data_IF_143357384203
#
_entry.id   IF_143357384203
#
_cell.length_a   1.000
_cell.length_b   1.000
_cell.length_c   1.000
_cell.angle_alpha   90.00
_cell.angle_beta   90.00
_cell.angle_gamma   90.00
#
_symmetry.space_group_name_H-M   'P 1'
#
loop_
_entity.id
_entity.type
_entity.pdbx_description
1 polymer ?
#
# COMPACT_ATOMS: atom_id res chain seq x y z
N UNK A 1 29.29 -8.57 -14.77
CA UNK A 1 28.97 -8.67 -13.17
C UNK A 1 28.32 -7.34 -12.50
N UNK A 2 28.57 -6.28 -12.74
CA UNK A 2 28.45 -4.41 -12.72
C UNK A 2 27.04 -4.23 -12.96
N UNK A 3 26.81 -4.24 -14.19
CA UNK A 3 25.34 -4.07 -14.98
C UNK A 3 24.27 -4.92 -13.52
N UNK A 4 24.44 -5.57 -13.72
CA UNK A 4 23.48 -6.33 -12.54
C UNK A 4 23.43 -5.94 -11.19
N UNK A 5 24.05 -5.69 -10.22
CA UNK A 5 24.16 -4.93 -9.39
C UNK A 5 24.02 -3.57 -9.43
N UNK A 6 24.00 -2.78 -10.27
CA UNK A 6 23.40 -1.53 -10.94
C UNK A 6 21.96 -1.51 -11.09
N UNK A 7 21.71 -2.47 -11.60
CA UNK A 7 19.89 -2.98 -11.92
C UNK A 7 19.18 -3.09 -10.47
N UNK A 8 20.06 -3.99 -9.35
CA UNK A 8 20.09 -4.90 -8.83
C UNK A 8 19.27 -3.42 -7.10
N UNK A 9 20.29 -1.73 -7.32
CA UNK A 9 20.08 -1.10 -6.67
C UNK A 9 19.12 0.30 -6.88
N UNK A 10 19.33 0.12 -8.35
CA UNK A 10 18.72 1.52 -8.74
C UNK A 10 17.10 0.70 -9.21
N UNK A 11 16.60 -0.06 -9.45
CA UNK A 11 15.38 -0.43 -9.54
C UNK A 11 14.93 -0.49 -8.38
N UNK A 12 14.89 -0.53 -7.23
CA UNK A 12 14.19 -0.56 -6.24
C UNK A 12 14.19 1.08 -5.72
N UNK A 13 15.56 1.38 -5.46
CA UNK A 13 15.56 3.16 -5.57
C UNK A 13 13.99 4.15 -6.48
N UNK A 14 14.65 3.73 -7.50
CA UNK A 14 13.60 4.08 -8.38
C UNK A 14 12.08 3.60 -8.22
N UNK A 15 11.56 2.35 -8.11
CA UNK A 15 10.10 2.09 -7.35
C UNK A 15 9.73 2.42 -6.26
N UNK A 16 11.43 3.11 -5.35
CA UNK A 16 10.07 4.09 -3.90
C UNK A 16 10.07 5.32 -4.36
N UNK A 17 10.73 5.79 -5.37
CA UNK A 17 10.67 7.52 -5.76
C UNK A 17 9.07 7.39 -6.31
N UNK A 18 8.98 6.35 -7.10
CA UNK A 18 7.81 6.37 -7.89
C UNK A 18 6.69 5.99 -6.91
N UNK A 19 6.97 5.24 -6.08
CA UNK A 19 5.74 5.44 -5.01
C UNK A 19 5.54 6.12 -4.29
N UNK A 20 6.38 7.11 -4.06
CA UNK A 20 6.18 8.01 -3.17
C UNK A 20 5.67 9.12 -3.92
N UNK A 21 5.93 9.54 -4.90
CA UNK A 21 4.92 10.35 -6.20
C UNK A 21 3.89 10.07 -6.37
N UNK A 22 3.54 8.69 -6.15
CA UNK A 22 2.09 8.44 -6.39
C UNK A 22 1.68 8.55 -5.44
N UNK A 23 2.04 8.22 -3.83
CA UNK A 23 0.91 8.68 -2.84
C UNK A 23 1.09 10.26 -2.27
N UNK A 24 1.70 10.88 -2.73
CA UNK A 24 1.60 12.13 -2.76
C UNK A 24 0.42 12.96 -3.66
N UNK A 25 0.76 12.32 -5.16
CA UNK A 25 0.12 12.07 -6.34
C UNK A 25 -1.70 12.04 -5.63
N UNK A 26 -1.60 10.96 -5.22
CA UNK A 26 -3.36 10.05 -4.85
C UNK A 26 -3.65 11.22 -3.90
N UNK A 27 -3.23 11.77 -2.81
CA UNK A 27 -3.93 12.69 -1.86
C UNK A 27 -4.41 13.86 -2.39
N UNK A 28 -3.15 14.58 -3.48
CA UNK A 28 -3.83 15.61 -4.01
C UNK A 28 -5.20 15.78 -4.58
N UNK A 29 -5.02 14.83 -5.70
CA UNK A 29 -6.25 14.32 -6.42
C UNK A 29 -7.19 14.09 -5.52
N UNK A 30 -7.36 13.57 -4.06
CA UNK A 30 -8.14 13.18 -3.00
C UNK A 30 -8.70 14.75 -2.62
N UNK A 31 -7.71 15.19 -2.14
CA UNK A 31 -8.22 16.67 -1.75
C UNK A 31 -9.07 17.41 -2.84
N UNK A 32 -8.48 17.55 -4.19
CA UNK A 32 -9.10 18.27 -5.49
C UNK A 32 -10.90 17.40 -5.27
N UNK A 33 -10.70 16.11 -5.13
CA UNK A 33 -12.25 15.73 -5.97
C UNK A 33 -12.99 15.47 -4.53
N UNK A 34 -12.68 15.70 -3.41
CA UNK A 34 -13.44 15.66 -2.41
C UNK A 34 -13.99 17.51 -2.33
N UNK A 35 -13.14 18.79 -2.60
CA UNK A 35 -13.34 20.11 -2.83
C UNK A 35 -14.35 20.09 -3.73
N UNK A 36 -14.61 19.26 -4.64
CA UNK A 36 -16.30 19.10 -5.42
C UNK A 36 -16.93 18.49 -5.06
N UNK A 37 -17.06 17.96 -4.35
CA UNK A 37 -18.17 17.80 -3.52
C UNK A 37 -18.03 15.57 -3.40
N UNK A 38 -17.37 15.49 -3.98
CA UNK A 38 -17.15 13.67 -3.70
C UNK A 38 -16.86 13.33 -2.79
N UNK A 39 -17.70 12.43 -2.32
CA UNK A 39 -17.83 11.48 -1.02
C UNK A 39 -16.77 10.79 -0.87
N UNK A 40 -16.00 10.76 0.38
CA UNK A 40 -15.19 9.68 0.37
C UNK A 40 -14.90 8.12 0.28
N UNK A 41 -16.07 7.42 0.35
CA UNK A 41 -16.87 6.38 0.62
C UNK A 41 -16.81 5.84 -1.54
N UNK A 42 -16.99 7.03 -2.11
CA UNK A 42 -17.35 6.99 -3.75
C UNK A 42 -16.15 6.61 -4.20
N UNK A 43 -15.10 7.74 -4.03
CA UNK A 43 -13.78 7.61 -4.03
C UNK A 43 -13.15 6.62 -3.94
N UNK A 44 -13.39 5.65 -2.74
CA UNK A 44 -12.72 4.53 -2.63
C UNK A 44 -13.32 3.35 -3.73
N UNK A 45 -14.45 3.29 -3.18
CA UNK A 45 -14.97 1.95 -4.18
C UNK A 45 -14.36 2.57 -5.93
N UNK A 46 -14.19 3.82 -6.44
CA UNK A 46 -14.20 3.52 -7.99
C UNK A 46 -12.81 3.11 -8.05
N UNK A 47 -11.80 3.66 -7.06
CA UNK A 47 -10.81 3.51 -6.81
C UNK A 47 -10.06 1.63 -6.92
N UNK A 48 -10.89 1.51 -6.15
CA UNK A 48 -10.88 -0.38 -6.09
C UNK A 48 -11.52 -1.23 -7.22
N UNK A 49 -12.20 -0.90 -7.67
CA UNK A 49 -13.05 -1.02 -9.41
C UNK A 49 -12.26 -0.80 -10.23
N UNK A 50 -11.46 -0.11 -10.42
CA UNK A 50 -10.27 0.29 -11.12
C UNK A 50 -9.32 -0.36 -11.29
N UNK A 51 -8.75 -0.39 -9.78
CA UNK A 51 -7.88 -1.92 -9.37
C UNK A 51 -7.98 -3.13 -9.82
N UNK A 52 -9.36 -3.54 -9.57
CA UNK A 52 -9.60 -4.66 -9.86
C UNK A 52 -9.86 -5.04 -11.48
N UNK A 53 -10.19 -4.42 -12.29
CA UNK A 53 -10.33 -3.91 -13.79
C UNK A 53 -9.12 -4.48 -14.36
N UNK A 54 -7.70 -3.68 -13.85
CA UNK A 54 -6.80 -3.53 -13.93
C UNK A 54 -5.79 -4.40 -13.76
N UNK A 55 -5.75 -5.41 -12.49
CA UNK A 55 -5.48 -6.35 -12.23
C UNK A 55 -5.76 -7.64 -12.75
N UNK A 56 -7.20 -7.58 -13.00
CA UNK A 56 -7.74 -9.05 -13.61
C UNK A 56 -7.14 -9.16 -15.16
N UNK A 57 -7.05 -8.28 -15.65
CA UNK A 57 -6.24 -9.21 -17.55
C UNK A 57 -4.68 -9.35 -16.53
N UNK A 58 -4.22 -8.52 -15.88
CA UNK A 58 -2.52 -8.25 -15.38
C UNK A 58 -2.27 -10.26 -15.04
N UNK A 59 -3.56 -10.72 -14.15
CA UNK A 59 -3.38 -12.19 -13.81
C UNK A 59 -3.58 -13.18 -14.99
N UNK A 60 -4.55 -12.62 -16.09
CA UNK A 60 -4.49 -13.52 -17.10
C UNK A 60 -2.85 -13.75 -18.03
N UNK A 61 -2.46 -12.68 -18.08
CA UNK A 61 -1.04 -12.05 -19.14
C UNK A 61 -0.09 -12.96 -18.35
N UNK A 62 0.09 -12.96 -17.11
CA UNK A 62 0.97 -13.39 -16.03
C UNK A 62 0.60 -14.46 -15.54
N UNK A 63 0.24 -15.71 -16.03
CA UNK A 63 -0.12 -16.83 -15.11
C UNK A 63 1.29 -16.92 -14.62
N UNK A 64 0.95 -17.36 -13.22
CA UNK A 64 2.03 -17.83 -12.15
C UNK A 64 2.54 -19.27 -12.56
N UNK A 65 3.48 -19.43 -12.98
CA UNK A 65 4.74 -20.39 -12.89
C UNK A 65 4.64 -21.83 -11.16
N UNK A 66 4.27 -20.81 -9.91
CA UNK A 66 4.04 -21.68 -9.21
C UNK A 66 2.77 -21.59 -8.55
N UNK A 67 2.81 -23.35 -8.82
CA UNK A 67 1.11 -23.89 -8.57
C UNK A 67 0.61 -23.10 -6.93
N UNK A 68 -0.29 -22.83 -7.50
CA UNK A 68 -1.17 -22.19 -6.32
C UNK A 68 -1.34 -22.81 -5.18
N UNK A 69 -1.53 -22.53 -3.74
CA UNK A 69 -1.18 -22.76 -2.59
C UNK A 69 -2.23 -23.33 -2.32
N UNK A 70 -2.36 -24.33 -1.60
CA UNK A 70 -3.84 -25.96 -1.52
C UNK A 70 -5.07 -24.42 -0.83
N UNK A 71 -5.65 -24.32 -1.58
CA UNK A 71 -6.85 -23.49 -0.91
C UNK A 71 -7.49 -23.89 0.61
N UNK A 72 -6.12 -22.93 1.09
CA UNK A 72 -7.08 -23.25 3.01
C UNK A 72 -7.78 -22.39 3.15
N UNK A 73 -9.14 -22.73 3.92
CA UNK A 73 -9.78 -21.19 4.22
C UNK A 73 -9.39 -20.23 5.51
N UNK A 74 -8.21 -21.40 6.26
CA UNK A 74 -7.73 -20.60 7.27
C UNK A 74 -6.82 -19.20 6.20
N UNK A 75 -6.22 -19.41 5.35
CA UNK A 75 -5.41 -18.37 4.52
C UNK A 75 -6.37 -17.08 3.92
N UNK A 76 -7.89 -17.39 3.59
CA UNK A 76 -8.60 -16.68 3.33
C UNK A 76 -9.06 -16.23 4.30
N UNK A 77 -9.71 -17.09 5.51
CA UNK A 77 -9.69 -15.48 6.98
C UNK A 77 -8.09 -14.72 6.99
N UNK A 78 -7.22 -15.24 6.94
CA UNK A 78 -6.12 -14.29 7.21
C UNK A 78 -5.95 -13.38 5.80
N UNK A 79 -6.09 -13.36 4.61
CA UNK A 79 -6.05 -12.35 3.62
C UNK A 79 -7.51 -11.71 3.81
N UNK A 80 -8.58 -11.83 4.36
CA UNK A 80 -9.93 -11.20 4.52
C UNK A 80 -9.47 -10.02 5.82
N UNK A 81 -8.60 -10.41 6.56
CA UNK A 81 -8.40 -9.91 7.89
C UNK A 81 -7.82 -8.70 7.54
N UNK A 82 -6.78 -9.10 6.60
CA UNK A 82 -5.40 -8.48 6.32
C UNK A 82 -5.86 -7.28 5.19
N UNK A 83 -7.51 -7.51 4.58
CA UNK A 83 -7.57 -6.58 3.55
C UNK A 83 -8.81 -5.69 4.36
N UNK A 84 -9.22 -6.25 5.23
CA UNK A 84 -10.41 -5.40 6.54
C UNK A 84 -9.70 -4.59 7.11
N UNK A 85 -8.27 -4.44 7.70
CA UNK A 85 -7.35 -3.96 8.41
C UNK A 85 -7.04 -2.65 7.53
N UNK A 86 -6.75 -3.19 5.95
CA UNK A 86 -6.23 -2.36 5.23
C UNK A 86 -7.43 -0.90 4.87
N UNK A 87 -8.71 -1.52 4.68
CA UNK A 87 -9.72 -1.12 4.14
C UNK A 87 -10.09 0.22 5.72
N UNK A 88 -9.99 -0.36 6.54
CA UNK A 88 -9.86 0.40 8.00
C UNK A 88 -8.91 1.40 8.12
N UNK A 89 -7.93 1.38 7.44
CA UNK A 89 -6.20 2.35 7.79
C UNK A 89 -6.58 3.39 7.03
N UNK A 90 -7.23 3.03 5.58
CA UNK A 90 -7.63 3.98 4.02
C UNK A 90 -8.62 4.90 4.71
N UNK A 91 -9.91 4.28 5.21
CA UNK A 91 -10.96 5.18 5.54
C UNK A 91 -10.28 6.02 7.17
N UNK A 92 -9.62 5.78 7.76
CA UNK A 92 -9.14 6.71 8.83
C UNK A 92 -8.12 7.70 8.25
N UNK A 93 -7.70 6.82 7.44
CA UNK A 93 -6.35 8.08 6.64
C UNK A 93 -6.80 8.87 5.63
N UNK A 94 -7.98 9.21 5.50
CA UNK A 94 -8.79 9.85 4.11
C UNK A 94 -9.43 10.50 5.05
N UNK A 95 -10.29 10.45 5.97
CA UNK A 95 -10.88 11.59 7.03
C UNK A 95 -10.09 12.21 7.65
N UNK A 96 -8.52 11.17 8.44
CA UNK A 96 -7.81 12.35 8.78
C UNK A 96 -6.76 13.34 7.54
N UNK A 97 -7.07 12.70 6.78
CA UNK A 97 -6.82 14.24 5.14
C UNK A 97 -7.69 15.09 4.92
N UNK A 98 -9.25 14.90 4.96
CA UNK A 98 -10.56 15.75 5.57
C UNK A 98 -9.97 16.77 6.37
N UNK A 99 -9.98 16.54 7.60
CA UNK A 99 -9.53 17.45 9.01
C UNK A 99 -8.30 18.45 8.75
N UNK A 100 -7.44 17.57 8.07
CA UNK A 100 -6.03 17.73 8.02
C UNK A 100 -5.87 18.00 6.76
N UNK A 101 -3.93 18.36 6.44
CA UNK A 101 -3.89 18.70 5.04
C UNK A 101 -2.82 17.42 4.60
N UNK A 102 -2.81 17.46 3.26
CA UNK A 102 -1.92 16.40 2.09
C UNK A 102 -0.58 16.56 2.60
N UNK A 103 0.35 17.72 3.21
CA UNK A 103 1.50 18.26 3.43
C UNK A 103 1.46 16.72 4.94
N UNK A 104 0.73 17.06 5.52
CA UNK A 104 0.40 16.40 7.31
C UNK A 104 0.53 14.90 7.00
N UNK A 105 -0.18 14.33 6.34
CA UNK A 105 -0.86 13.12 6.00
C UNK A 105 0.82 12.31 5.93
N UNK A 106 1.39 13.24 4.53
CA UNK A 106 2.62 13.06 3.72
C UNK A 106 3.66 12.29 4.76
N UNK A 107 3.90 13.57 5.81
CA UNK A 107 4.65 13.57 7.05
C UNK A 107 4.37 12.14 7.85
N UNK A 108 2.97 11.94 8.51
CA UNK A 108 3.07 10.98 9.10
C UNK A 108 3.59 9.86 7.97
N UNK A 109 3.48 9.89 6.91
CA UNK A 109 3.90 8.40 5.95
C UNK A 109 5.22 8.61 6.19
N UNK A 110 6.22 9.46 6.43
CA UNK A 110 7.54 9.17 6.42
C UNK A 110 7.71 8.72 7.67
N UNK A 111 7.23 8.81 9.15
CA UNK A 111 7.05 8.03 10.64
C UNK A 111 6.88 6.76 10.29
N UNK A 112 6.01 6.22 9.18
CA UNK A 112 5.63 5.21 9.43
C UNK A 112 7.14 3.81 9.72
N UNK A 113 8.29 3.69 8.96
CA UNK A 113 9.62 2.58 9.29
C UNK A 113 9.41 3.30 10.83
N UNK A 114 9.45 4.21 10.99
CA UNK A 114 10.07 4.53 12.80
C UNK A 114 9.43 3.48 13.34
N UNK A 115 7.83 4.18 13.49
CA UNK A 115 6.66 3.28 14.20
C UNK A 115 6.89 2.23 14.30
N UNK A 116 6.87 1.33 12.57
CA UNK A 116 6.89 -0.21 12.71
C UNK A 116 8.46 -1.21 13.04
N UNK A 117 9.49 -0.16 13.61
CA UNK A 117 10.61 -0.32 13.97
C UNK A 117 10.45 -0.28 15.57
N UNK A 118 9.27 0.49 15.97
CA UNK A 118 9.54 0.41 17.72
C UNK A 118 8.18 -0.80 18.14
N UNK A 119 7.41 -0.69 17.20
CA UNK A 119 6.32 -2.45 17.21
C UNK A 119 6.99 -3.32 17.20
N UNK A 120 8.38 -3.41 16.30
CA UNK A 120 8.81 -4.64 16.39
C UNK A 120 10.03 -4.91 18.17
N UNK A 121 10.19 -3.90 18.42
CA UNK A 121 10.84 -4.24 18.89
C UNK A 121 9.98 -4.23 20.33
N UNK A 122 8.90 -3.93 20.61
CA UNK A 122 7.90 -3.93 21.70
C UNK A 122 7.55 -5.33 21.53
N UNK A 123 6.90 -5.65 20.40
CA UNK A 123 6.40 -7.59 20.31
C UNK A 123 8.35 -8.38 20.18
N UNK A 124 9.22 -8.41 20.27
CA UNK A 124 10.06 -8.67 20.40
C UNK A 124 10.01 -9.57 19.28
N UNK A 125 9.75 -9.01 17.75
CA UNK A 125 10.29 -9.65 16.68
C UNK A 125 11.46 -9.90 16.35
N UNK A 126 12.78 -10.07 17.39
CA UNK A 126 13.57 -10.08 17.32
C UNK A 126 13.97 -11.38 17.16
N UNK A 127 14.12 -12.25 15.82
CA UNK A 127 14.49 -13.42 15.91
C UNK A 127 14.92 -13.62 14.34
N UNK A 128 14.41 -12.81 13.57
CA UNK A 128 14.72 -12.85 11.61
C UNK A 128 15.80 -12.01 11.30
N UNK A 129 16.54 -10.83 12.11
CA UNK A 129 17.56 -10.05 11.99
C UNK A 129 19.03 -10.53 12.39
N UNK A 130 18.98 -11.53 12.80
CA UNK A 130 20.31 -12.28 12.37
C UNK A 130 20.88 -13.50 12.13
N UNK A 131 20.61 -13.92 10.59
CA UNK A 131 21.35 -14.70 9.81
C UNK A 131 21.61 -14.45 8.36
#
# INVERSE_FOLDING_TARGET
MAMSYWYKNVLPFSAMVAIECSNVGIYIVFKAATLKGLSYYVFVFYSFAIATLVLLPLVFIFPKTTGLPTFKLSLLYRIFLLGLIGFVDQLCGYRGIEYSSPTLASAVSNLTPAFTFILAVIFRFRSFLIH
#
